data_IF_716544272314
#
_entry.id   IF_716544272314
#
_cell.length_a   1.000
_cell.length_b   1.000
_cell.length_c   1.000
_cell.angle_alpha   90.00
_cell.angle_beta   90.00
_cell.angle_gamma   90.00
#
_symmetry.space_group_name_H-M   'P 1'
#
loop_
_entity.id
_entity.type
_entity.pdbx_description
1 polymer ?
#
# COMPACT_ATOMS: atom_id res chain seq x y z
N UNK A 1 -2.04 -9.64 0.14
CA UNK A 1 -2.26 -9.69 -1.64
C UNK A 1 -1.87 -10.86 -2.67
N UNK A 2 -0.93 -11.17 -2.51
CA UNK A 2 -0.02 -12.61 -3.52
C UNK A 2 -0.99 -13.45 -3.86
N UNK A 3 -1.64 -13.89 -2.93
CA UNK A 3 -2.55 -15.00 -3.34
C UNK A 3 -4.06 -14.86 -3.79
N UNK A 4 -4.19 -13.48 -3.82
CA UNK A 4 -5.17 -12.62 -4.57
C UNK A 4 -5.05 -12.12 -6.17
N UNK A 5 -4.20 -11.83 -6.31
CA UNK A 5 -3.58 -10.92 -7.47
C UNK A 5 -2.92 -11.90 -8.27
N UNK A 6 -1.80 -12.63 -7.75
CA UNK A 6 -0.52 -13.43 -8.36
C UNK A 6 0.50 -12.41 -8.40
N UNK A 7 0.30 -10.88 -8.23
CA UNK A 7 1.26 -9.55 -8.68
C UNK A 7 2.22 -9.82 -6.91
N UNK A 8 3.27 -9.34 -7.97
CA UNK A 8 4.52 -8.81 -6.43
C UNK A 8 3.77 -7.96 -5.96
N UNK A 9 4.39 -7.46 -4.61
CA UNK A 9 3.92 -6.63 -3.76
C UNK A 9 5.12 -6.12 -2.77
N UNK A 10 5.03 -5.02 -2.44
CA UNK A 10 6.19 -4.37 -1.61
C UNK A 10 5.60 -3.85 -0.22
N UNK A 11 6.49 -3.76 1.06
CA UNK A 11 5.76 -2.76 1.75
C UNK A 11 6.97 -2.20 2.13
N UNK A 12 6.18 -1.20 2.66
CA UNK A 12 7.28 0.32 3.43
C UNK A 12 6.94 0.13 4.52
N UNK A 13 7.92 0.26 5.47
CA UNK A 13 7.52 0.66 7.07
C UNK A 13 7.68 1.76 7.12
N UNK A 14 6.73 2.92 7.74
CA UNK A 14 6.75 4.25 8.29
C UNK A 14 7.58 4.16 9.70
N UNK A 15 8.17 3.79 9.94
CA UNK A 15 9.09 4.20 11.31
C UNK A 15 10.00 5.25 11.12
N UNK A 16 9.83 5.65 12.82
CA UNK A 16 10.84 7.12 12.66
C UNK A 16 11.83 6.65 11.87
N UNK A 17 12.76 6.19 11.98
CA UNK A 17 14.04 5.63 11.02
C UNK A 17 14.35 6.14 9.99
N UNK A 18 13.35 5.47 9.08
CA UNK A 18 13.08 5.33 7.99
C UNK A 18 12.37 6.61 7.73
N UNK A 19 11.88 7.99 8.41
CA UNK A 19 11.42 8.88 8.11
C UNK A 19 11.84 9.75 8.74
N UNK A 20 13.17 9.93 9.57
CA UNK A 20 13.89 10.96 10.19
C UNK A 20 14.43 11.73 8.42
N UNK A 21 14.94 11.41 7.87
CA UNK A 21 15.87 11.63 6.38
C UNK A 21 14.71 12.33 5.76
N UNK A 22 14.81 13.84 5.27
CA UNK A 22 13.40 14.40 4.37
C UNK A 22 13.97 13.70 2.87
N UNK A 23 14.90 13.00 2.57
CA UNK A 23 14.98 12.94 1.15
C UNK A 23 14.10 11.14 0.76
N UNK A 24 14.32 10.58 1.97
CA UNK A 24 13.76 9.41 1.81
C UNK A 24 11.84 9.82 2.07
N UNK A 25 11.75 10.93 2.71
CA UNK A 25 10.07 10.90 2.56
C UNK A 25 9.80 11.63 1.14
N UNK A 26 10.87 12.19 0.97
CA UNK A 26 10.36 12.80 -0.46
C UNK A 26 10.31 11.15 -1.78
N UNK A 27 11.43 10.83 -2.09
CA UNK A 27 11.43 9.47 -2.48
C UNK A 27 9.81 8.77 -2.07
N UNK A 28 9.08 8.84 -0.88
CA UNK A 28 8.34 8.36 -0.50
C UNK A 28 7.71 8.31 -1.57
N UNK A 29 7.14 9.75 -1.54
CA UNK A 29 5.78 10.54 -1.54
C UNK A 29 6.03 10.71 -3.54
N UNK A 30 7.38 10.47 -4.06
CA UNK A 30 7.36 10.06 -5.29
C UNK A 30 6.85 8.78 -6.23
N UNK A 31 7.01 7.76 -4.97
CA UNK A 31 6.78 6.66 -5.35
C UNK A 31 5.28 6.26 -5.02
N UNK A 32 4.72 7.02 -4.22
CA UNK A 32 2.80 7.27 -3.94
C UNK A 32 2.29 7.47 -5.30
N UNK A 33 2.87 8.53 -5.44
CA UNK A 33 2.46 9.40 -6.97
C UNK A 33 2.71 8.72 -8.05
N UNK A 34 3.63 8.04 -8.89
CA UNK A 34 3.87 7.10 -9.47
C UNK A 34 3.21 5.54 -9.45
N UNK A 35 2.63 5.03 -7.85
CA UNK A 35 2.42 3.72 -8.07
C UNK A 35 0.80 3.98 -8.11
N UNK A 36 0.23 5.60 -7.72
CA UNK A 36 -1.35 5.72 -8.11
C UNK A 36 -1.15 6.17 -9.73
N UNK A 37 -0.31 6.76 -10.15
CA UNK A 37 -0.23 6.88 -11.60
C UNK A 37 -0.55 5.62 -12.68
N UNK A 38 0.34 5.01 -11.83
CA UNK A 38 0.14 3.32 -12.54
C UNK A 38 -0.81 2.11 -12.14
N UNK A 39 -1.75 2.65 -11.68
CA UNK A 39 -3.10 2.01 -11.10
C UNK A 39 -2.95 0.80 -10.37
N UNK A 40 -1.69 0.65 -9.43
CA UNK A 40 -1.64 -0.07 -8.50
C UNK A 40 -2.28 0.01 -7.44
N UNK A 41 -2.75 -1.34 -6.90
CA UNK A 41 -3.15 -1.19 -5.74
C UNK A 41 -2.48 -0.87 -4.20
N UNK A 42 -3.25 0.30 -3.26
CA UNK A 42 -1.94 0.17 -2.16
C UNK A 42 -3.27 0.13 -1.63
N UNK A 43 -2.87 -0.41 -0.11
CA UNK A 43 -2.96 -0.63 1.32
C UNK A 43 -2.09 0.38 2.21
N UNK A 44 -2.65 1.02 3.17
CA UNK A 44 -1.93 1.56 4.96
C UNK A 44 -2.66 0.77 5.99
N UNK A 45 -1.63 0.89 6.68
CA UNK A 45 -2.17 -0.10 8.17
C UNK A 45 -1.59 1.08 9.48
N UNK A 46 -2.69 0.94 10.44
CA UNK A 46 -2.58 1.50 11.67
C UNK A 46 -1.49 0.67 12.59
N UNK A 47 -0.94 1.27 13.40
CA UNK A 47 -0.41 0.69 14.36
C UNK A 47 -1.16 0.03 15.43
N UNK A 48 -0.63 -0.85 16.15
CA UNK A 48 -1.55 -1.55 17.66
C UNK A 48 -1.84 -3.12 16.82
N UNK A 49 -2.89 -3.07 18.19
CA UNK A 49 -3.81 -4.49 17.65
C UNK A 49 -4.89 -4.25 17.74
N UNK A 50 -5.90 -4.90 16.63
CA UNK A 50 -7.64 -4.49 15.99
C UNK A 50 -8.13 -5.60 17.30
N UNK A 51 -8.64 -4.24 18.46
CA UNK A 51 -9.70 -4.62 19.83
C UNK A 51 -10.89 -4.91 19.47
N UNK A 52 -11.41 -3.86 17.93
CA UNK A 52 -12.72 -4.31 17.73
C UNK A 52 -13.48 -4.80 16.94
N UNK A 53 -12.40 -6.08 15.73
CA UNK A 53 -13.05 -7.04 15.07
C UNK A 53 -13.00 -8.50 16.10
N UNK A 54 -12.16 -7.97 17.22
CA UNK A 54 -11.92 -9.41 18.36
C UNK A 54 -13.68 -9.13 19.37
N UNK A 55 -13.79 -8.13 19.54
CA UNK A 55 -14.37 -7.85 21.03
C UNK A 55 -15.89 -6.88 20.76
N UNK A 56 -16.38 -6.69 19.22
CA UNK A 56 -17.25 -5.69 18.77
C UNK A 56 -17.13 -4.37 19.67
N UNK A 57 -16.67 -4.17 20.77
CA UNK A 57 -16.66 -2.58 21.42
C UNK A 57 -15.69 -2.01 20.45
N UNK A 58 -16.34 -0.60 20.19
CA UNK A 58 -15.77 0.19 19.73
C UNK A 58 -14.59 0.61 20.21
N UNK A 59 -13.35 0.86 19.51
CA UNK A 59 -12.18 1.46 19.46
C UNK A 59 -12.57 2.73 20.76
N UNK A 60 -12.10 3.24 21.82
CA UNK A 60 -12.00 3.81 23.12
C UNK A 60 -11.68 5.49 21.66
N UNK A 61 -12.21 6.53 21.56
CA UNK A 61 -12.30 7.34 20.42
C UNK A 61 -10.50 8.25 21.54
N UNK A 62 -9.58 7.84 20.66
CA UNK A 62 -8.30 8.55 20.54
C UNK A 62 -8.65 10.05 20.49
N UNK A 63 -9.67 10.21 19.58
CA UNK A 63 -9.65 11.66 19.11
C UNK A 63 -9.35 11.44 17.54
N UNK A 64 -8.63 10.76 16.95
CA UNK A 64 -7.95 10.94 15.47
C UNK A 64 -9.67 10.55 14.53
N UNK A 65 -10.46 9.43 15.11
CA UNK A 65 -11.01 8.81 14.05
C UNK A 65 -10.70 7.38 13.47
N UNK A 66 -9.52 7.14 13.70
CA UNK A 66 -8.58 5.81 13.22
C UNK A 66 -9.15 4.90 14.18
N UNK A 67 -9.30 3.54 13.41
CA UNK A 67 -9.38 2.56 14.27
C UNK A 67 -7.56 1.94 14.52
N UNK A 68 -6.90 1.18 14.98
CA UNK A 68 -6.00 0.62 15.07
C UNK A 68 -6.12 -0.66 14.77
N UNK A 69 -4.77 -0.99 14.51
CA UNK A 69 -4.34 -2.61 14.40
C UNK A 69 -5.15 -2.82 13.29
N UNK A 70 -5.66 -1.52 12.25
CA UNK A 70 -6.45 -1.99 10.87
C UNK A 70 -5.93 -1.61 9.54
N UNK A 71 -6.17 -1.82 8.50
CA UNK A 71 -6.10 -2.21 6.71
C UNK A 71 -6.84 -1.00 6.49
N UNK A 72 -6.25 0.16 5.97
CA UNK A 72 -7.20 1.14 5.33
C UNK A 72 -6.55 1.34 4.02
N UNK A 73 -7.73 0.90 2.46
CA UNK A 73 -7.47 1.45 1.46
C UNK A 73 -6.41 2.92 1.04
N UNK A 74 -5.80 3.08 0.05
CA UNK A 74 -5.32 3.98 -0.13
C UNK A 74 -5.77 4.19 -1.72
N UNK A 75 -6.66 5.34 -2.05
CA UNK A 75 -7.48 5.06 -3.17
C UNK A 75 -6.60 6.18 -4.13
N UNK A 76 -6.31 7.41 -3.80
CA UNK A 76 -5.42 8.38 -4.79
C UNK A 76 -4.34 8.75 -3.84
N UNK A 77 -3.85 9.27 -4.61
CA UNK A 77 -2.83 10.62 -4.08
C UNK A 77 -2.64 11.74 -5.02
N UNK A 78 -2.65 13.01 -4.19
CA UNK A 78 -2.62 13.97 -4.85
C UNK A 78 -1.26 15.26 -4.14
N UNK A 79 -1.05 16.03 -5.42
CA UNK A 79 -0.39 17.05 -5.59
C UNK A 79 -1.02 17.94 -5.52
N UNK A 80 -1.56 18.86 -5.26
CA UNK A 80 -2.57 20.10 -5.13
C UNK A 80 -1.44 21.22 -5.50
N UNK A 81 -2.31 22.21 -6.51
CA UNK A 81 -1.88 23.45 -6.74
C UNK A 81 -0.67 24.17 -5.71
N UNK A 82 -1.45 24.01 -4.31
CA UNK A 82 -1.24 24.69 -3.32
C UNK A 82 -0.02 23.94 -2.58
N UNK A 83 0.63 23.19 -3.39
CA UNK A 83 1.90 22.18 -2.90
C UNK A 83 1.14 21.47 -1.66
N UNK A 84 -0.19 21.02 -1.27
CA UNK A 84 -0.38 20.40 -0.58
C UNK A 84 -0.32 18.31 -0.94
N UNK A 85 0.21 17.65 -0.03
CA UNK A 85 0.44 16.32 -0.21
C UNK A 85 -0.44 15.91 0.10
N UNK A 86 -1.70 15.15 -0.54
CA UNK A 86 -2.94 14.44 0.04
C UNK A 86 -3.34 13.26 -0.09
N UNK A 87 -3.72 12.40 0.51
CA UNK A 87 -3.68 11.12 0.57
C UNK A 87 -5.43 10.34 0.43
N UNK A 88 -5.87 10.38 -0.30
CA UNK A 88 -7.49 9.51 0.35
C UNK A 88 -7.57 8.15 0.32
N UNK A 89 -7.49 7.92 1.67
CA UNK A 89 -7.73 6.77 2.33
C UNK A 89 -9.14 6.18 2.31
N UNK A 90 -9.38 4.99 3.00
CA UNK A 90 -10.85 4.71 2.73
C UNK A 90 -10.39 3.17 3.93
N UNK A 91 -11.63 3.63 5.29
CA UNK A 91 -11.73 2.25 5.83
C UNK A 91 -12.76 1.41 5.55
N UNK A 92 -11.84 0.13 5.02
CA UNK A 92 -13.36 -1.28 4.50
C UNK A 92 -14.45 -1.22 5.23
N UNK A 93 -14.50 -0.59 6.48
CA UNK A 93 -15.79 -0.82 7.19
C UNK A 93 -16.72 0.32 6.56
N UNK A 94 -16.86 1.38 5.87
CA UNK A 94 -17.61 2.12 5.49
C UNK A 94 -18.13 3.24 6.60
N UNK A 95 -16.99 3.46 7.74
CA UNK A 95 -16.85 4.40 8.63
C UNK A 95 -15.49 4.53 9.44
N UNK A 96 -15.59 5.28 10.73
CA UNK A 96 -14.38 5.85 11.23
C UNK A 96 -13.49 6.57 10.16
N UNK A 97 -14.03 7.47 9.96
CA UNK A 97 -13.13 8.24 9.24
C UNK A 97 -11.97 9.28 10.07
N UNK A 98 -11.07 9.95 9.44
CA UNK A 98 -10.20 10.71 9.95
C UNK A 98 -10.88 12.17 10.43
N UNK A 99 -10.89 12.56 11.43
CA UNK A 99 -11.40 13.80 12.14
C UNK A 99 -10.18 15.30 12.26
N UNK A 100 -9.05 15.11 11.51
CA UNK A 100 -8.29 16.22 11.38
C UNK A 100 -8.21 17.13 10.35
N UNK A 101 -6.63 17.56 10.13
CA UNK A 101 -6.81 17.90 8.72
C UNK A 101 -7.20 17.79 7.58
N UNK A 102 -7.88 18.17 6.32
CA UNK A 102 -8.09 17.92 5.22
C UNK A 102 -9.62 16.30 5.59
N UNK A 103 -9.91 16.03 6.91
CA UNK A 103 -10.87 15.59 6.89
C UNK A 103 -12.02 16.27 6.14
N UNK A 104 -13.42 15.34 5.75
CA UNK A 104 -14.09 15.75 5.00
C UNK A 104 -14.69 17.04 5.04
N UNK A 105 -14.60 17.35 6.72
CA UNK A 105 -15.53 18.34 7.59
C UNK A 105 -14.53 19.59 7.78
N UNK A 106 -13.11 19.61 6.95
CA UNK A 106 -11.81 19.64 7.68
C UNK A 106 -12.17 21.98 7.04
N UNK A 107 -12.20 22.77 7.82
CA UNK A 107 -12.11 24.34 7.19
C UNK A 107 -10.65 24.01 6.92
N UNK A 108 -10.04 23.68 6.07
CA UNK A 108 -8.75 24.13 5.20
C UNK A 108 -9.02 23.42 3.81
N UNK A 109 -10.66 23.05 3.73
CA UNK A 109 -10.76 23.31 2.35
C UNK A 109 -11.76 23.87 1.51
N UNK A 110 -11.00 24.70 0.69
CA UNK A 110 -11.75 25.35 -0.43
C UNK A 110 -12.86 25.16 -1.52
N UNK A 111 -13.04 25.41 -1.96
CA UNK A 111 -14.08 24.85 -3.36
C UNK A 111 -13.41 24.85 -4.37
N UNK A 112 -12.07 25.24 -4.73
CA UNK A 112 -11.14 24.89 -5.54
C UNK A 112 -10.61 23.92 -5.86
N UNK A 113 -9.92 23.71 -4.51
CA UNK A 113 -9.16 22.63 -3.71
C UNK A 113 -10.18 21.26 -3.56
N UNK A 114 -11.02 21.12 -3.33
CA UNK A 114 -12.65 20.24 -3.30
C UNK A 114 -12.49 20.05 -5.30
N UNK A 115 -12.83 20.99 -5.50
CA UNK A 115 -13.19 20.73 -7.60
C UNK A 115 -11.51 19.67 -7.94
N UNK A 116 -10.70 20.41 -7.18
CA UNK A 116 -9.21 19.94 -7.77
C UNK A 116 -8.96 18.32 -7.51
N UNK A 117 -9.22 17.68 -6.25
CA UNK A 117 -8.63 16.40 -5.73
C UNK A 117 -10.03 15.72 -5.97
N UNK A 118 -11.12 16.27 -6.44
CA UNK A 118 -12.09 15.24 -6.92
C UNK A 118 -13.44 14.67 -5.69
N UNK A 119 -13.92 14.04 -6.12
CA UNK A 119 -15.58 13.62 -5.50
C UNK A 119 -15.18 12.53 -3.98
N UNK A 120 -15.03 12.93 -3.33
CA UNK A 120 -14.53 11.93 -1.89
C UNK A 120 -15.10 12.57 -0.49
N UNK A 121 -16.52 13.26 -0.50
CA UNK A 121 -16.63 14.20 0.71
C UNK A 121 -18.04 13.85 0.85
N UNK A 122 -18.06 12.44 1.65
CA UNK A 122 -19.20 11.87 2.08
C UNK A 122 -19.21 11.20 3.62
N UNK A 123 -19.42 11.49 4.49
CA UNK A 123 -19.21 11.66 6.06
C UNK A 123 -19.31 9.86 6.75
N UNK A 124 -20.10 9.20 5.71
CA UNK A 124 -20.60 7.92 5.72
C UNK A 124 -20.07 7.05 4.83
N UNK A 125 -19.40 7.13 4.35
CA UNK A 125 -18.67 6.20 3.08
C UNK A 125 -17.12 5.58 3.43
N UNK A 126 -16.56 6.08 4.62
CA UNK A 126 -15.51 5.76 5.21
C UNK A 126 -14.51 6.18 4.53
N UNK A 127 -14.64 7.08 3.49
CA UNK A 127 -13.58 7.59 2.82
C UNK A 127 -13.12 9.18 3.09
N UNK A 128 -12.18 9.43 3.19
CA UNK A 128 -11.52 10.48 3.93
C UNK A 128 -10.56 11.00 3.08
N UNK A 129 -10.28 12.38 2.99
CA UNK A 129 -8.52 12.83 2.80
C UNK A 129 -7.86 13.19 4.20
N UNK A 130 -6.25 13.00 3.83
CA UNK A 130 -5.33 13.52 5.20
C UNK A 130 -4.29 13.65 4.48
N UNK A 131 -3.32 14.57 5.16
CA UNK A 131 -2.04 14.87 4.56
C UNK A 131 -1.19 13.82 4.57
N UNK A 132 -0.04 14.16 3.74
CA UNK A 132 0.86 12.69 3.94
C UNK A 132 1.56 13.13 5.22
N UNK A 133 2.36 13.92 6.02
CA UNK A 133 2.72 14.22 6.96
C UNK A 133 1.93 13.22 8.03
N UNK A 134 0.39 13.68 8.16
CA UNK A 134 -0.70 12.55 8.77
C UNK A 134 -0.42 11.50 8.77
N UNK A 135 -0.26 10.92 7.67
CA UNK A 135 -0.12 9.43 7.20
C UNK A 135 1.18 8.66 7.81
N UNK A 136 2.50 9.67 7.51
CA UNK A 136 3.92 9.37 8.26
C UNK A 136 3.38 8.78 9.94
N UNK A 137 2.73 9.82 10.37
CA UNK A 137 2.54 10.10 11.88
C UNK A 137 1.42 8.89 12.45
N UNK A 138 0.52 8.82 11.81
CA UNK A 138 -0.58 7.94 12.38
C UNK A 138 -0.73 6.38 11.64
N UNK A 139 -0.35 6.18 10.45
CA UNK A 139 0.09 4.87 10.03
C UNK A 139 1.40 3.72 9.97
N UNK A 140 1.60 2.90 10.23
CA UNK A 140 3.11 2.26 10.41
C UNK A 140 3.33 1.70 9.16
N UNK A 141 2.48 1.36 8.12
CA UNK A 141 2.95 0.83 7.01
C UNK A 141 2.53 1.05 5.91
N UNK A 142 2.63 1.14 4.62
CA UNK A 142 2.10 1.31 3.32
C UNK A 142 2.37 0.11 2.83
N UNK A 143 1.35 -0.48 1.73
CA UNK A 143 1.82 -1.91 0.57
C UNK A 143 1.53 -1.56 -0.35
N UNK A 144 2.24 -1.93 -1.38
CA UNK A 144 1.62 -1.92 -2.56
C UNK A 144 1.67 -3.30 -3.46
N UNK A 145 0.62 -3.39 -4.24
CA UNK A 145 0.42 -3.98 -4.95
C UNK A 145 0.78 -4.05 -6.58
N UNK A 146 1.34 -4.58 -6.95
CA UNK A 146 1.93 -4.02 -8.60
C UNK A 146 1.29 -4.86 -9.47
N UNK A 147 -0.04 -4.92 -9.45
CA UNK A 147 -1.28 -5.53 -10.38
C UNK A 147 -0.90 -5.10 -11.90
N UNK A 148 -1.08 -5.57 -13.12
CA UNK A 148 -1.50 -5.42 -14.12
C UNK A 148 -3.27 -4.68 -14.06
N UNK A 149 -2.91 -3.62 -14.72
CA UNK A 149 -3.85 -2.89 -14.50
C UNK A 149 -4.30 -2.55 -16.02
N UNK A 150 -5.03 -3.49 -16.94
CA UNK A 150 -5.43 -3.32 -18.22
C UNK A 150 -6.21 -2.04 -18.41
N UNK A 151 -6.41 -1.60 -17.29
CA UNK A 151 -7.24 -0.19 -17.23
C UNK A 151 -6.55 1.05 -17.52
N UNK A 152 -5.31 1.05 -16.85
CA UNK A 152 -4.34 2.27 -16.62
C UNK A 152 -3.50 2.47 -17.94
N UNK A 153 -3.69 3.90 -18.33
CA UNK A 153 -2.89 3.97 -19.79
C UNK A 153 -1.07 3.74 -19.72
N UNK A 154 -1.20 3.00 -18.85
CA UNK A 154 0.70 2.55 -18.41
C UNK A 154 0.68 1.04 -19.31
N UNK A 155 2.06 1.29 -20.25
CA UNK A 155 2.22 0.00 -20.38
C UNK A 155 2.43 -1.05 -18.90
N UNK A 156 2.03 -2.19 -19.56
CA UNK A 156 2.51 -3.13 -18.12
C UNK A 156 3.73 -3.93 -17.71
N UNK A 157 4.51 -3.97 -16.71
CA UNK A 157 5.46 -4.57 -16.72
C UNK A 157 5.32 -5.98 -17.29
N UNK A 158 6.62 -6.37 -17.40
CA UNK A 158 7.23 -7.94 -17.98
C UNK A 158 7.13 -8.68 -16.73
N UNK A 159 6.83 -9.72 -17.21
CA UNK A 159 7.02 -10.98 -15.88
C UNK A 159 7.65 -12.08 -16.41
N UNK A 160 8.39 -13.05 -15.83
CA UNK A 160 8.76 -14.76 -16.01
C UNK A 160 9.03 -15.01 -14.80
N UNK A 161 8.06 -15.96 -14.53
CA UNK A 161 8.27 -17.11 -13.65
C UNK A 161 8.57 -18.59 -13.99
N UNK A 162 9.47 -18.88 -13.07
CA UNK A 162 10.34 -20.66 -12.99
C UNK A 162 10.33 -20.85 -11.99
N UNK A 163 9.98 -22.56 -12.10
CA UNK A 163 9.75 -22.70 -10.73
C UNK A 163 11.33 -23.59 -10.67
N UNK A 164 11.77 -23.41 -9.39
CA UNK A 164 13.11 -23.95 -8.66
C UNK A 164 13.56 -25.06 -8.08
N UNK A 165 13.97 -25.95 -7.95
CA UNK A 165 13.92 -27.09 -7.19
C UNK A 165 15.07 -27.17 -6.51
N UNK A 166 15.05 -26.53 -4.78
CA UNK A 166 16.43 -26.16 -4.17
C UNK A 166 16.48 -27.22 -2.95
N UNK A 167 17.39 -28.26 -3.08
CA UNK A 167 17.81 -29.14 -2.53
C UNK A 167 18.63 -28.44 -1.07
N UNK A 168 17.94 -28.95 0.34
CA UNK A 168 18.58 -28.17 1.22
C UNK A 168 19.30 -29.70 2.10
N UNK A 169 20.66 -29.55 2.59
CA UNK A 169 21.50 -30.82 3.20
C UNK A 169 21.52 -30.10 4.93
N UNK A 170 21.53 -31.14 5.98
CA UNK A 170 21.59 -31.36 6.99
C UNK A 170 22.57 -29.98 7.95
N UNK A 171 23.32 -29.72 6.92
CA UNK A 171 24.56 -28.89 7.39
C UNK A 171 23.96 -27.43 7.21
N UNK A 172 22.64 -27.13 6.58
CA UNK A 172 22.27 -25.85 5.97
C UNK A 172 23.21 -25.57 4.45
N UNK A 173 23.55 -26.35 4.23
CA UNK A 173 24.46 -25.66 2.74
C UNK A 173 22.99 -25.81 1.30
N UNK A 174 22.96 -24.87 0.84
CA UNK A 174 21.68 -25.04 0.10
C UNK A 174 22.32 -25.34 -1.29
N UNK A 175 21.76 -26.18 -2.10
CA UNK A 175 22.39 -26.48 -3.45
C UNK A 175 20.88 -26.21 -4.60
N UNK A 176 21.31 -25.32 -5.63
CA UNK A 176 20.31 -25.61 -6.72
C UNK A 176 20.84 -26.21 -8.19
N UNK A 177 20.22 -26.87 -8.93
CA UNK A 177 20.81 -27.38 -9.98
C UNK A 177 20.73 -26.02 -11.27
N UNK A 178 19.47 -25.08 -10.88
CA UNK A 178 18.73 -24.06 -12.18
C UNK A 178 19.79 -22.55 -11.51
N UNK A 179 20.58 -22.22 -12.59
CA UNK A 179 21.13 -20.93 -12.34
C UNK A 179 19.95 -19.87 -13.19
N UNK A 180 20.20 -18.73 -13.25
CA UNK A 180 19.15 -17.49 -14.08
C UNK A 180 19.61 -16.68 -14.73
N UNK A 181 20.05 -16.06 -15.52
CA UNK A 181 21.20 -14.82 -15.58
C UNK A 181 19.73 -13.85 -16.42
N UNK A 182 19.61 -12.87 -15.50
CA UNK A 182 18.91 -11.66 -16.41
C UNK A 182 19.83 -10.73 -16.93
N UNK A 183 18.90 -10.50 -18.18
CA UNK A 183 19.89 -9.57 -18.94
C UNK A 183 19.13 -8.23 -19.25
N UNK A 184 19.14 -7.03 -18.87
CA UNK A 184 18.71 -5.65 -18.77
C UNK A 184 18.74 -4.95 -20.10
N UNK A 185 18.02 -4.62 -21.80
CA UNK A 185 18.69 -4.25 -22.74
C UNK A 185 18.79 -2.78 -22.00
N UNK A 186 17.78 -2.32 -21.53
CA UNK A 186 18.40 -0.71 -20.88
C UNK A 186 17.45 -0.66 -19.36
N UNK A 187 18.14 0.43 -18.84
CA UNK A 187 17.66 0.66 -17.27
C UNK A 187 16.57 0.22 -17.37
N UNK A 188 16.15 -0.07 -16.33
CA UNK A 188 14.53 -0.74 -15.55
C UNK A 188 14.93 -1.12 -14.72
N UNK A 189 13.77 -0.30 -13.83
CA UNK A 189 13.40 -1.36 -12.33
C UNK A 189 12.80 -2.60 -12.23
N UNK A 190 13.76 -3.63 -11.62
CA UNK A 190 13.36 -4.84 -11.83
C UNK A 190 13.12 -5.23 -9.81
N UNK A 191 11.79 -6.05 -10.13
CA UNK A 191 11.25 -7.14 -8.95
C UNK A 191 11.95 -8.11 -9.14
N UNK A 192 12.74 -9.08 -8.13
CA UNK A 192 12.69 -10.35 -7.84
C UNK A 192 12.43 -10.71 -6.42
N UNK A 193 11.41 -11.77 -6.62
CA UNK A 193 10.67 -12.28 -5.86
C UNK A 193 11.12 -13.84 -5.51
N UNK A 194 11.27 -14.72 -4.41
CA UNK A 194 11.50 -16.37 -4.38
C UNK A 194 10.10 -16.19 -3.57
N UNK A 195 9.12 -17.14 -4.04
CA UNK A 195 8.12 -17.79 -3.35
C UNK A 195 8.34 -19.31 -2.89
N UNK A 196 8.09 -20.11 -2.07
CA UNK A 196 8.16 -21.24 -1.50
C UNK A 196 6.46 -21.79 -1.78
N UNK A 197 6.06 -22.50 -2.56
CA UNK A 197 5.31 -23.26 -2.40
C UNK A 197 4.83 -24.09 -0.70
N UNK A 198 3.60 -23.93 0.12
CA UNK A 198 2.87 -24.63 0.79
C UNK A 198 2.82 -25.60 0.31
N UNK A 199 3.24 -26.82 1.64
CA UNK A 199 2.68 -28.05 1.14
C UNK A 199 1.28 -28.44 1.11
N UNK A 200 0.35 -27.79 1.72
CA UNK A 200 -0.90 -27.70 1.70
C UNK A 200 -1.50 -27.52 0.47
N UNK A 201 -0.49 -27.02 -0.94
CA UNK A 201 -1.01 -26.75 -1.77
C UNK A 201 -0.65 -27.52 -3.10
N UNK A 202 -0.04 -28.69 -2.17
CA UNK A 202 0.84 -29.78 -3.45
C UNK A 202 0.05 -30.74 -4.29
N UNK A 203 -1.40 -30.71 -3.83
CA UNK A 203 -2.88 -31.26 -4.50
C UNK A 203 -3.92 -30.62 -5.42
N UNK A 204 -3.29 -29.11 -5.65
CA UNK A 204 -3.98 -28.25 -5.75
C UNK A 204 -4.01 -28.44 -7.04
N UNK A 205 -5.32 -27.93 -8.33
CA UNK A 205 -5.26 -28.63 -10.03
C UNK A 205 -4.50 -27.16 -9.97
N UNK A 206 -3.33 -26.90 -10.94
CA UNK A 206 -2.52 -25.69 -11.57
C UNK A 206 -4.12 -24.79 -12.09
N UNK A 207 -3.74 -23.50 -12.00
CA UNK A 207 -4.54 -22.68 -13.19
C UNK A 207 -4.22 -22.30 -13.95
#
# INVERSE_FOLDING_TARGET
>A
MLDLTGAPYKTVRLDEETLEDPQSRTRLWESLLEWDQRGYVMSASTPGEDIYTETGKRPEKDGTGLVHGHAYTLLQVRQTTGEHQLLQVRNPWGNFEWTGDWSDNSELWTDELRKEVGTAFDDEDGAFWMSFEDVLKHFFSVNVCMVKNACANVAPWREQRRKVDVNYTEDGTVSSSSMYVLSLERSASLYVSVHQEDTRCANAKPY
#
